data_IF_691054384381
#
_entry.id   IF_691054384381
#
_cell.length_a   1.000
_cell.length_b   1.000
_cell.length_c   1.000
_cell.angle_alpha   90.00
_cell.angle_beta   90.00
_cell.angle_gamma   90.00
#
_symmetry.space_group_name_H-M   'P 1'
#
loop_
_entity.id
_entity.type
_entity.pdbx_description
1 polymer ?
#
# COMPACT_ATOMS: atom_id res chain seq x y z
N UNK A 1 -20.10 0.66 4.89
CA UNK A 1 -19.97 -0.09 3.79
C UNK A 1 -18.48 -0.93 4.29
N UNK A 2 -17.80 -2.01 4.91
CA UNK A 2 -16.97 -2.19 5.33
C UNK A 2 -15.94 -2.04 3.64
N UNK A 3 -14.90 -1.69 4.41
CA UNK A 3 -13.44 -1.79 3.21
C UNK A 3 -12.34 -2.26 4.55
N UNK A 4 -11.17 -2.43 3.60
CA UNK A 4 -9.95 -3.17 4.22
C UNK A 4 -8.56 -1.89 3.57
N UNK A 5 -8.27 -0.87 4.67
CA UNK A 5 -6.57 -0.46 4.53
C UNK A 5 -5.30 -1.48 4.73
N UNK A 6 -4.59 -1.70 3.93
CA UNK A 6 -3.08 -2.18 4.05
C UNK A 6 -2.19 -0.76 4.53
N UNK A 7 -1.97 -0.99 5.49
CA UNK A 7 -1.21 0.05 6.35
C UNK A 7 0.47 -0.51 6.23
N UNK A 8 1.34 0.02 5.04
CA UNK A 8 2.95 0.04 5.48
C UNK A 8 3.39 1.08 6.07
N UNK A 9 4.08 0.82 6.50
CA UNK A 9 5.37 1.50 7.43
C UNK A 9 6.81 1.74 6.72
N UNK A 10 6.89 2.71 6.35
CA UNK A 10 8.23 2.93 5.21
C UNK A 10 9.41 3.74 6.36
N UNK A 11 9.13 4.30 7.41
CA UNK A 11 9.69 4.79 8.19
C UNK A 11 11.35 4.62 8.44
N UNK A 12 11.74 3.71 8.16
CA UNK A 12 12.74 3.17 8.29
C UNK A 12 13.62 3.06 7.02
N UNK A 13 12.69 3.37 5.60
CA UNK A 13 13.84 3.57 4.98
C UNK A 13 14.33 4.76 4.24
N UNK A 14 15.85 4.30 3.96
CA UNK A 14 16.35 5.42 3.22
C UNK A 14 15.49 6.23 2.27
N UNK A 15 15.95 7.38 1.83
CA UNK A 15 15.66 8.59 0.86
C UNK A 15 15.56 7.58 -0.71
N UNK A 16 16.68 6.58 -0.87
CA UNK A 16 16.25 5.85 -2.20
C UNK A 16 15.10 5.13 -2.64
N UNK A 17 15.21 4.02 -1.34
CA UNK A 17 14.39 3.35 -1.43
C UNK A 17 12.90 3.58 -1.13
N UNK A 18 12.41 4.79 -0.59
CA UNK A 18 11.17 5.24 -0.31
C UNK A 18 11.24 6.32 -1.81
N UNK A 19 11.72 6.48 -2.52
CA UNK A 19 11.44 7.19 -3.35
C UNK A 19 11.14 6.37 -4.56
N UNK A 20 11.86 4.83 -4.69
CA UNK A 20 11.05 3.81 -5.63
C UNK A 20 10.06 3.29 -5.06
N UNK A 21 9.58 3.02 -3.51
CA UNK A 21 8.51 2.82 -3.51
C UNK A 21 7.29 4.21 -3.88
N UNK A 22 7.50 5.57 -3.60
CA UNK A 22 6.45 6.21 -4.30
C UNK A 22 6.42 5.91 -5.89
N UNK A 23 7.45 5.31 -6.59
CA UNK A 23 7.78 5.20 -8.00
C UNK A 23 6.42 3.96 -8.01
N UNK A 24 6.73 3.11 -7.12
CA UNK A 24 5.63 1.68 -7.13
C UNK A 24 4.55 1.95 -6.98
N UNK A 25 4.03 2.60 -6.10
CA UNK A 25 2.57 2.92 -5.65
C UNK A 25 2.24 3.89 -6.87
N UNK A 26 2.65 4.83 -7.53
CA UNK A 26 1.91 5.48 -8.59
C UNK A 26 1.72 4.41 -9.52
N UNK A 27 3.08 4.01 -10.14
CA UNK A 27 3.02 2.86 -11.13
C UNK A 27 1.43 2.21 -10.76
N UNK A 28 1.22 1.17 -9.87
CA UNK A 28 0.27 0.29 -9.13
C UNK A 28 -1.05 1.38 -9.18
N UNK A 29 -1.45 2.66 -9.26
CA UNK A 29 -2.45 3.59 -9.04
C UNK A 29 -2.59 3.29 -10.77
N UNK A 30 -2.17 4.21 -11.63
CA UNK A 30 -1.80 3.84 -12.98
C UNK A 30 -2.06 3.02 -14.08
N UNK A 31 -1.71 1.69 -13.72
CA UNK A 31 -2.07 0.35 -14.43
C UNK A 31 -3.37 0.06 -13.60
N UNK A 32 -3.84 0.24 -12.79
CA UNK A 32 -5.28 0.04 -12.13
C UNK A 32 -6.19 -0.10 -12.97
N UNK A 33 -6.52 -1.16 -13.59
CA UNK A 33 -7.73 -0.81 -15.10
C UNK A 33 -9.22 -1.00 -13.88
N UNK A 34 -9.47 -1.00 -12.47
CA UNK A 34 -10.29 -1.17 -11.93
C UNK A 34 -10.69 0.04 -11.14
N UNK A 35 -9.55 0.77 -11.15
CA UNK A 35 -9.79 2.18 -10.31
C UNK A 35 -9.63 1.80 -8.60
N UNK A 36 -9.86 0.62 -8.37
CA UNK A 36 -9.72 0.16 -7.01
C UNK A 36 -8.84 0.77 -5.93
N UNK A 37 -7.26 1.07 -6.70
CA UNK A 37 -6.09 1.39 -6.00
C UNK A 37 -5.90 2.89 -5.56
N UNK A 38 -6.42 3.37 -4.41
CA UNK A 38 -6.23 4.19 -3.81
C UNK A 38 -5.06 3.73 -2.74
N UNK A 39 -4.37 5.05 -2.83
CA UNK A 39 -3.64 5.14 -1.36
C UNK A 39 -3.44 6.81 -0.74
N UNK A 40 -2.80 6.90 0.11
CA UNK A 40 -2.57 8.05 0.72
C UNK A 40 -1.74 7.77 1.60
N UNK A 41 -0.91 8.76 1.80
CA UNK A 41 0.87 9.14 2.68
C UNK A 41 0.83 10.06 3.76
N UNK A 42 1.06 9.41 4.81
CA UNK A 42 1.09 10.34 5.84
C UNK A 42 2.22 9.76 6.96
N UNK A 43 3.20 10.53 7.16
CA UNK A 43 4.63 10.78 7.82
C UNK A 43 5.17 9.46 7.33
N UNK A 44 5.62 8.81 6.02
CA UNK A 44 5.78 7.56 5.42
C UNK A 44 5.25 6.53 5.63
N UNK A 45 3.81 6.41 6.39
CA UNK A 45 3.04 5.53 6.58
C UNK A 45 1.86 5.68 5.32
N UNK A 46 2.03 4.13 4.44
CA UNK A 46 0.94 4.17 3.24
C UNK A 46 0.02 3.83 3.86
N UNK A 47 -1.25 4.05 3.34
CA UNK A 47 -2.28 3.25 3.81
C UNK A 47 -2.91 3.22 2.10
N UNK A 48 -3.01 2.03 1.97
CA UNK A 48 -3.83 1.80 0.55
C UNK A 48 -5.32 0.80 0.66
N UNK A 49 -6.11 1.53 0.18
CA UNK A 49 -8.05 1.43 0.34
C UNK A 49 -7.88 0.00 -0.33
N UNK A 50 -8.84 -1.17 -0.07
CA UNK A 50 -8.90 -2.42 -0.54
C UNK A 50 -10.75 -2.83 -0.55
N UNK A 51 -11.25 -2.91 -1.43
CA UNK A 51 -13.06 -3.08 -1.26
C UNK A 51 -12.48 -4.42 -0.24
N UNK A 52 -11.94 -5.71 -0.29
CA UNK A 52 -12.00 -6.93 0.55
C UNK A 52 -10.67 -7.05 1.09
N UNK A 53 -10.78 -7.97 1.74
CA UNK A 53 -9.42 -8.18 2.36
C UNK A 53 -8.26 -9.35 2.19
N UNK A 54 -9.13 -10.16 1.14
CA UNK A 54 -8.22 -11.06 -0.07
C UNK A 54 -7.04 -9.45 -0.48
N UNK A 55 -7.73 -8.85 -1.62
CA UNK A 55 -7.18 -7.17 -2.41
C UNK A 55 -5.85 -6.73 -1.23
N UNK A 56 -6.75 -6.59 0.09
CA UNK A 56 -5.59 -5.71 1.24
C UNK A 56 -4.27 -6.55 1.29
N UNK A 57 -4.60 -8.02 0.96
CA UNK A 57 -3.38 -8.98 1.33
C UNK A 57 -2.67 -8.74 0.98
N UNK A 58 -2.83 -8.92 -0.98
CA UNK A 58 -1.95 -9.42 -2.20
C UNK A 58 -1.57 -7.49 -2.47
N UNK A 59 -1.91 -6.71 -1.90
CA UNK A 59 -1.42 -5.55 -1.83
C UNK A 59 -0.20 -5.04 -1.31
N UNK A 60 -0.83 -5.93 0.13
CA UNK A 60 0.46 -5.65 1.31
C UNK A 60 2.03 -6.59 1.09
N UNK A 61 1.30 -7.86 0.49
CA UNK A 61 2.44 -8.95 0.33
C UNK A 61 3.50 -8.41 -1.18
N UNK A 62 2.68 -7.85 -1.85
CA UNK A 62 3.70 -6.79 -2.78
C UNK A 62 4.61 -5.93 -2.55
N UNK A 63 4.57 -5.33 -1.64
CA UNK A 63 5.26 -4.25 -0.83
C UNK A 63 6.44 -5.41 -0.14
N UNK A 64 5.76 -6.06 0.75
CA UNK A 64 6.56 -6.89 1.72
C UNK A 64 7.93 -7.43 0.89
N UNK A 65 7.42 -8.27 -0.24
CA UNK A 65 8.39 -9.31 -1.37
C UNK A 65 9.12 -8.17 -1.49
N UNK A 66 9.02 -6.79 -2.35
CA UNK A 66 9.84 -5.69 -3.51
C UNK A 66 10.50 -5.45 -2.46
N UNK A 67 10.32 -4.25 -1.35
CA UNK A 67 10.74 -3.73 -0.34
C UNK A 67 11.35 -3.58 1.14
N UNK A 68 11.09 -5.41 1.34
CA UNK A 68 10.67 -5.93 2.50
C UNK A 68 9.89 -5.34 4.13
N UNK A 69 9.41 -4.79 3.60
CA UNK A 69 8.28 -3.66 4.30
C UNK A 69 7.36 -4.89 5.20
N UNK A 70 7.44 -4.46 6.66
CA UNK A 70 5.66 -4.64 7.19
C UNK A 70 4.64 -4.29 6.79
N UNK A 71 3.72 -4.90 6.77
CA UNK A 71 2.08 -4.50 6.69
C UNK A 71 0.91 -5.00 7.33
N UNK A 72 0.42 -4.20 7.66
CA UNK A 72 -0.71 -4.78 8.58
C UNK A 72 -2.01 -4.16 7.53
N UNK A 73 -3.40 -5.25 7.86
CA UNK A 73 -4.82 -4.97 7.40
C UNK A 73 -4.97 -4.47 8.49
N UNK A 74 -5.95 -3.17 8.60
CA UNK A 74 -6.92 -2.76 9.04
C UNK A 74 -8.58 -2.88 8.72
N UNK A 75 -9.38 -3.30 8.93
CA UNK A 75 -10.82 -3.14 8.81
C UNK A 75 -11.11 -1.95 9.05
N UNK A 76 -12.09 -1.49 8.29
CA UNK A 76 -12.70 0.18 8.31
C UNK A 76 -14.26 -0.09 7.83
N UNK A 77 -15.02 0.70 8.96
CA UNK A 77 -16.41 0.58 8.71
C UNK A 77 -17.19 1.53 7.65
#
# INVERSE_FOLDING_TARGET
MSYYVTRINARSLDEQTYAKLLEALEYCRTHDKHGDFNYHITNKIIRITSPDEKTAKKRGYYFKKKFSLYFNILKEV
#
